data_IF_755608588363
#
_entry.id   IF_755608588363
#
_cell.length_a   1.000
_cell.length_b   1.000
_cell.length_c   1.000
_cell.angle_alpha   90.00
_cell.angle_beta   90.00
_cell.angle_gamma   90.00
#
_symmetry.space_group_name_H-M   'P 1'
#
loop_
_entity.id
_entity.type
_entity.pdbx_description
1 polymer ?
#
# COMPACT_ATOMS: atom_id res chain seq x y z
N UNK A 1 -2.07 -1.42 14.55
CA UNK A 1 -0.88 -1.44 13.29
C UNK A 1 -1.60 -1.58 12.14
N UNK A 2 -1.41 -1.06 11.01
CA UNK A 2 -1.83 -0.98 9.40
C UNK A 2 -0.86 -1.98 9.25
N UNK A 3 -1.92 -2.90 8.21
CA UNK A 3 -1.21 -3.37 7.09
C UNK A 3 -1.69 -3.66 5.73
N UNK A 4 -1.18 -3.89 5.02
CA UNK A 4 -1.59 -3.31 3.33
C UNK A 4 -0.77 -4.24 1.93
N UNK A 5 -1.36 -4.95 1.53
CA UNK A 5 -1.15 -5.85 0.28
C UNK A 5 -1.14 -4.83 -0.74
N UNK A 6 -0.13 -4.19 -1.32
CA UNK A 6 -0.09 -3.74 -2.68
C UNK A 6 0.07 -4.29 -3.85
N UNK A 7 -0.67 -3.97 -5.04
CA UNK A 7 -0.62 -5.03 -6.25
C UNK A 7 -0.08 -4.21 -7.32
N UNK A 8 0.20 -4.55 -8.07
CA UNK A 8 1.04 -4.11 -9.30
C UNK A 8 0.95 -5.21 -10.75
N UNK A 9 0.88 -4.57 -11.72
CA UNK A 9 1.08 -5.49 -13.11
C UNK A 9 2.44 -5.95 -13.63
N UNK A 10 2.62 -6.55 -14.17
CA UNK A 10 3.74 -7.75 -15.02
C UNK A 10 4.95 -6.23 -14.97
N UNK A 11 4.98 -5.09 -15.52
CA UNK A 11 5.43 -4.27 -16.17
C UNK A 11 6.07 -3.10 -14.30
N UNK A 12 5.59 -4.11 -13.24
CA UNK A 12 5.34 -2.84 -12.37
C UNK A 12 4.83 -1.29 -12.90
N UNK A 13 4.18 -1.27 -13.38
CA UNK A 13 3.65 0.20 -14.09
C UNK A 13 3.47 1.09 -12.96
N UNK A 14 2.60 0.64 -11.59
CA UNK A 14 2.23 1.74 -10.72
C UNK A 14 3.44 2.11 -9.72
N UNK A 15 4.77 1.21 -9.86
CA UNK A 15 6.24 1.68 -8.97
C UNK A 15 6.58 2.57 -10.46
N UNK A 16 6.83 2.22 -11.20
CA UNK A 16 7.63 2.84 -12.62
C UNK A 16 6.87 4.56 -12.38
N UNK A 17 5.75 4.76 -12.75
CA UNK A 17 4.97 5.60 -12.85
C UNK A 17 4.93 6.66 -11.56
N UNK A 18 4.95 6.27 -10.16
CA UNK A 18 5.43 6.41 -9.09
C UNK A 18 6.98 7.32 -8.93
N UNK A 19 8.00 6.94 -9.74
CA UNK A 19 9.06 6.97 -9.53
C UNK A 19 9.75 8.22 -11.01
N UNK A 20 8.86 7.96 -11.82
CA UNK A 20 9.24 8.62 -12.80
C UNK A 20 8.34 9.76 -12.77
N UNK A 21 7.33 10.58 -11.62
CA UNK A 21 6.78 11.20 -11.31
C UNK A 21 5.47 11.45 -12.23
N UNK A 22 4.80 10.31 -13.32
CA UNK A 22 4.30 10.34 -13.74
C UNK A 22 2.47 11.29 -13.20
N UNK A 23 2.00 11.97 -13.82
CA UNK A 23 1.12 13.10 -13.63
C UNK A 23 -0.39 12.28 -13.33
N UNK A 24 -0.65 11.19 -14.21
CA UNK A 24 -1.59 10.60 -14.14
C UNK A 24 -0.94 9.12 -13.77
N UNK A 25 -1.87 8.87 -12.60
CA UNK A 25 -1.21 7.38 -11.88
C UNK A 25 -2.20 6.88 -11.11
N UNK A 26 -2.02 5.05 -10.88
CA UNK A 26 -2.96 4.56 -9.94
C UNK A 26 -2.26 3.90 -9.46
N UNK A 27 -3.36 3.45 -8.06
CA UNK A 27 -2.87 2.12 -7.22
C UNK A 27 -3.29 1.55 -6.76
N UNK A 28 -3.84 0.60 -6.43
CA UNK A 28 -4.22 -0.58 -5.81
C UNK A 28 -3.69 -1.33 -4.30
N UNK A 29 -4.30 -1.12 -3.38
CA UNK A 29 -4.18 -2.28 -2.12
C UNK A 29 -5.47 -3.24 -1.53
N UNK A 30 -5.15 -4.10 -0.60
CA UNK A 30 -6.01 -4.19 0.21
C UNK A 30 -5.25 -4.13 1.53
N UNK A 31 -6.34 -3.27 2.44
CA UNK A 31 -5.77 -2.91 3.89
C UNK A 31 -6.49 -3.70 5.17
N UNK A 32 -5.77 -3.99 6.08
CA UNK A 32 -6.90 -4.46 7.47
C UNK A 32 -5.71 -3.85 8.60
N UNK A 33 -6.19 -4.22 9.89
CA UNK A 33 -5.91 -3.70 10.82
C UNK A 33 -5.68 -4.91 11.73
N UNK A 34 -4.48 -4.43 12.74
CA UNK A 34 -4.07 -5.82 13.59
C UNK A 34 -4.65 -6.82 13.24
N UNK A 35 -3.82 -7.49 11.95
CA UNK A 35 -4.15 -8.53 11.15
C UNK A 35 -5.39 -9.48 11.50
N UNK A 36 -6.53 -8.97 11.48
CA UNK A 36 -8.17 -8.62 11.61
C UNK A 36 -8.54 -8.80 10.39
N UNK A 37 -9.54 -9.84 9.98
CA UNK A 37 -10.53 -9.74 9.04
C UNK A 37 -11.81 -8.92 9.84
N UNK A 38 -11.77 -8.30 10.89
CA UNK A 38 -12.67 -7.35 10.93
C UNK A 38 -13.33 -6.19 9.79
N UNK A 39 -12.46 -5.88 9.40
CA UNK A 39 -12.34 -4.62 8.44
C UNK A 39 -11.25 -4.96 7.07
N UNK A 40 -11.73 -5.80 5.87
CA UNK A 40 -10.77 -6.05 4.81
C UNK A 40 -11.33 -4.58 4.34
N UNK A 41 -10.28 -3.64 3.52
CA UNK A 41 -10.73 -2.90 2.70
C UNK A 41 -10.41 -2.90 1.32
N UNK A 42 -10.46 -3.18 0.00
CA UNK A 42 -10.26 -2.97 -1.40
C UNK A 42 -9.68 -1.56 -1.79
N UNK A 43 -8.83 -1.03 -1.51
CA UNK A 43 -9.30 0.48 -1.96
C UNK A 43 -7.76 0.80 -3.09
N UNK A 44 -8.22 1.78 -3.75
CA UNK A 44 -7.77 2.60 -5.28
C UNK A 44 -7.58 4.06 -4.37
N UNK A 45 -6.47 4.03 -4.92
CA UNK A 45 -5.94 5.68 -5.04
C UNK A 45 -5.08 6.32 -6.37
N UNK A 46 -6.09 7.28 -6.90
CA UNK A 46 -5.84 7.33 -8.33
C UNK A 46 -5.28 9.05 -8.40
N UNK A 47 -4.13 9.42 -8.92
CA UNK A 47 -3.65 10.74 -8.86
C UNK A 47 -3.85 11.73 -10.50
N UNK A 48 -4.37 12.81 -10.41
CA UNK A 48 -4.59 13.04 -11.84
C UNK A 48 -3.78 14.79 -11.66
N UNK A 49 -2.50 14.71 -11.68
CA UNK A 49 -1.88 16.19 -11.43
C UNK A 49 -1.65 16.62 -10.02
N UNK A 50 -2.95 17.37 -9.49
CA UNK A 50 -3.12 17.87 -8.50
C UNK A 50 -4.02 17.24 -7.28
N UNK A 51 -4.71 16.52 -8.16
CA UNK A 51 -5.88 15.66 -7.81
C UNK A 51 -5.62 14.43 -6.91
N UNK A 52 -6.35 13.86 -6.18
CA UNK A 52 -6.20 12.42 -5.57
C UNK A 52 -7.53 12.58 -5.29
N UNK A 53 -8.30 11.30 -6.05
CA UNK A 53 -9.01 10.59 -5.84
C UNK A 53 -9.03 9.38 -5.42
N UNK A 54 -9.78 8.90 -4.10
CA UNK A 54 -9.69 7.34 -3.21
C UNK A 54 -10.89 6.94 -3.38
N UNK A 55 -11.02 5.36 -3.33
CA UNK A 55 -12.09 4.24 -3.03
C UNK A 55 -11.53 3.42 -2.56
N UNK A 56 -12.96 2.74 -1.79
CA UNK A 56 -12.86 1.65 -1.12
C UNK A 56 -13.97 0.95 -1.08
N UNK A 57 -13.84 0.00 -0.88
CA UNK A 57 -14.49 -1.37 -1.31
C UNK A 57 -14.70 -2.48 -0.38
N UNK A 58 -15.56 -2.95 0.98
CA UNK A 58 -15.60 -4.21 1.47
C UNK A 58 -15.18 -5.16 0.55
N UNK A 59 -14.27 -6.30 1.45
CA UNK A 59 -14.26 -7.68 0.75
C UNK A 59 -14.36 -8.40 2.20
N UNK A 60 -14.92 -9.54 1.64
CA UNK A 60 -14.97 -10.44 2.90
C UNK A 60 -13.42 -11.64 3.15
N UNK A 61 -13.27 -12.13 4.20
CA UNK A 61 -12.31 -13.55 4.16
C UNK A 61 -12.16 -14.34 2.71
N UNK A 62 -13.07 -14.55 2.82
CA UNK A 62 -12.91 -15.90 1.87
C UNK A 62 -13.05 -14.83 0.16
N UNK A 63 -13.24 -13.66 0.06
CA UNK A 63 -13.37 -12.96 -1.32
C UNK A 63 -11.71 -12.70 -1.23
N UNK A 64 -11.00 -12.36 -0.05
CA UNK A 64 -9.25 -12.38 0.00
C UNK A 64 -8.85 -13.31 -0.25
N UNK A 65 -9.42 -14.85 0.41
CA UNK A 65 -8.58 -15.87 -0.40
C UNK A 65 -8.77 -16.27 -1.74
N UNK A 66 -9.85 -15.76 -2.32
CA UNK A 66 -10.14 -16.02 -3.86
C UNK A 66 -9.52 -15.07 -4.42
N UNK A 67 -9.26 -13.49 -4.10
CA UNK A 67 -8.13 -12.82 -4.54
C UNK A 67 -6.42 -13.20 -4.74
N UNK A 68 -6.06 -14.43 -3.38
CA UNK A 68 -5.06 -14.76 -3.50
C UNK A 68 -4.58 -16.15 -4.14
N UNK A 69 -5.94 -17.04 -3.98
CA UNK A 69 -5.72 -17.65 -4.97
C UNK A 69 -5.56 -17.69 -6.70
N UNK A 70 -5.60 -16.47 -6.52
CA UNK A 70 -5.88 -16.04 -8.26
C UNK A 70 -7.50 -16.29 -9.39
N UNK A 71 -8.31 -16.47 -8.18
CA UNK A 71 -9.84 -16.29 -8.68
C UNK A 71 -10.21 -14.84 -8.45
N UNK A 72 -10.64 -14.59 -9.62
CA UNK A 72 -11.03 -13.13 -9.65
C UNK A 72 -12.45 -12.83 -10.08
N UNK A 73 -13.49 -14.56 -10.77
CA UNK A 73 -14.10 -14.12 -11.31
C UNK A 73 -15.29 -13.37 -10.31
N UNK A 74 -15.61 -13.78 -8.93
CA UNK A 74 -16.33 -13.06 -8.47
C UNK A 74 -16.41 -11.15 -8.57
N UNK A 75 -15.14 -10.98 -8.66
CA UNK A 75 -14.96 -9.84 -8.51
C UNK A 75 -16.02 -8.77 -9.92
N UNK A 76 -16.43 -9.66 -10.86
CA UNK A 76 -16.98 -9.36 -11.93
C UNK A 76 -18.32 -9.01 -11.57
N UNK A 77 -19.05 -9.35 -10.83
CA UNK A 77 -20.81 -10.17 -10.83
C UNK A 77 -20.25 -8.39 -9.71
N UNK A 78 -19.88 -8.29 -8.65
CA UNK A 78 -20.23 -7.52 -7.33
C UNK A 78 -20.40 -6.40 -7.81
N UNK A 79 -21.46 -5.92 -6.97
CA UNK A 79 -22.26 -4.90 -6.83
C UNK A 79 -21.26 -3.30 -6.58
N UNK A 80 -19.79 -3.53 -6.09
CA UNK A 80 -19.14 -2.69 -5.61
C UNK A 80 -18.26 -2.16 -7.18
N UNK A 81 -18.49 -0.90 -7.86
CA UNK A 81 -17.45 -0.96 -9.17
C UNK A 81 -16.48 -1.26 -9.24
N UNK A 82 -15.84 -0.90 -7.78
CA UNK A 82 -13.99 -0.69 -7.60
C UNK A 82 -13.70 -2.33 -7.82
N UNK A 83 -14.84 -3.26 -7.32
CA UNK A 83 -14.27 -5.13 -7.23
C UNK A 83 -14.39 -5.29 -8.86
N UNK A 84 -15.17 -4.65 -9.37
CA UNK A 84 -15.14 -5.01 -11.42
C UNK A 84 -14.30 -4.57 -11.86
N UNK A 85 -13.79 -3.31 -11.46
CA UNK A 85 -12.82 -2.81 -12.15
C UNK A 85 -11.19 -3.34 -11.66
N UNK A 86 -11.54 -3.97 -10.44
CA UNK A 86 -10.13 -4.50 -10.19
C UNK A 86 -10.23 -6.12 -10.79
N UNK A 87 -11.32 -6.90 -11.27
CA UNK A 87 -11.27 -7.76 -11.84
C UNK A 87 -10.68 -7.57 -13.42
N UNK A 88 -11.00 -6.40 -13.94
CA UNK A 88 -10.55 -5.82 -15.35
C UNK A 88 -9.20 -5.43 -15.13
N UNK A 89 -8.64 -4.97 -14.86
CA UNK A 89 -7.18 -5.20 -14.42
C UNK A 89 -5.97 -6.40 -14.10
N UNK A 90 -6.80 -7.21 -13.03
CA UNK A 90 -6.16 -8.40 -13.22
C UNK A 90 -6.24 -9.76 -14.27
N UNK A 91 -7.22 -9.22 -14.82
CA UNK A 91 -7.33 -10.13 -16.08
C UNK A 91 -7.03 -9.82 -17.36
N UNK A 92 -6.73 -8.11 -17.76
CA UNK A 92 -6.27 -7.60 -19.05
C UNK A 92 -5.36 -7.17 -18.89
N UNK A 93 -4.50 -6.67 -17.40
CA UNK A 93 -3.44 -6.65 -17.07
C UNK A 93 -2.17 -6.89 -16.31
N UNK A 94 -2.85 -8.36 -16.09
CA UNK A 94 -2.07 -9.24 -14.96
C UNK A 94 -1.55 -8.36 -13.17
N UNK A 95 -2.65 -7.77 -12.94
CA UNK A 95 -2.32 -7.02 -12.26
C UNK A 95 -2.40 -8.23 -11.04
N UNK A 96 -1.08 -8.71 -10.10
CA UNK A 96 -1.14 -9.50 -8.71
C UNK A 96 -0.73 -8.52 -7.93
N UNK A 97 -0.75 -9.85 -6.75
CA UNK A 97 -0.16 -9.23 -5.52
C UNK A 97 1.74 -9.25 -5.28
N UNK A 98 1.74 -8.02 -5.05
CA UNK A 98 3.29 -7.31 -4.63
C UNK A 98 3.35 -6.67 -3.60
N UNK A 99 3.41 -6.27 -2.67
CA UNK A 99 3.88 -5.94 -1.71
C UNK A 99 3.10 -6.16 -0.26
N UNK A 100 3.80 -6.40 0.61
CA UNK A 100 2.47 -6.31 2.28
C UNK A 100 3.72 -5.34 2.58
N UNK A 101 3.26 -4.18 3.39
CA UNK A 101 3.54 -3.07 3.72
C UNK A 101 2.60 -2.62 5.40
N UNK A 102 3.58 -2.99 6.06
CA UNK A 102 3.52 -3.01 7.19
C UNK A 102 4.02 -1.80 7.91
N UNK A 103 2.95 -0.56 9.23
CA UNK A 103 3.40 0.31 10.08
C UNK A 103 2.64 0.10 11.19
N UNK A 104 3.09 1.25 12.23
CA UNK A 104 2.38 1.62 13.35
C UNK A 104 2.08 3.26 13.09
N UNK A 105 0.62 3.50 13.06
CA UNK A 105 0.70 4.67 12.51
C UNK A 105 -0.10 5.53 13.88
N UNK A 106 0.28 6.82 14.12
CA UNK A 106 -0.01 7.97 15.67
C UNK A 106 -0.72 8.76 14.76
N UNK A 107 -2.31 8.95 15.15
CA UNK A 107 -2.87 10.76 14.49
C UNK A 107 -3.04 11.47 15.51
N UNK A 108 -2.58 12.12 15.04
CA UNK A 108 -3.07 13.95 15.98
C UNK A 108 -3.75 14.82 14.96
N UNK A 109 -4.62 15.33 15.56
CA UNK A 109 -5.96 16.26 15.49
C UNK A 109 -6.19 17.31 15.75
N UNK A 110 -6.09 18.61 15.47
CA UNK A 110 -5.95 19.67 15.77
C UNK A 110 -7.17 20.45 14.51
N UNK A 111 -7.93 20.52 15.20
CA UNK A 111 -9.47 21.40 14.94
C UNK A 111 -9.01 22.19 14.40
N UNK A 112 -8.13 23.40 15.08
CA UNK A 112 -7.87 24.49 14.60
C UNK A 112 -6.98 24.49 13.65
N UNK A 113 -7.89 25.07 12.28
CA UNK A 113 -7.10 24.81 10.87
C UNK A 113 -7.40 23.37 10.24
N UNK A 114 -8.44 22.00 10.67
CA UNK A 114 -8.56 21.34 10.18
C UNK A 114 -7.12 20.03 9.85
N UNK A 115 -6.17 20.75 10.85
CA UNK A 115 -4.69 19.82 10.96
C UNK A 115 -4.32 18.50 11.44
N UNK A 116 -4.26 17.52 10.37
CA UNK A 116 -4.14 16.34 10.65
C UNK A 116 -2.34 15.70 10.37
N UNK A 117 -2.40 15.83 11.42
CA UNK A 117 -0.90 15.36 11.60
C UNK A 117 -0.50 13.47 11.73
N UNK A 118 0.00 12.62 10.97
CA UNK A 118 0.19 11.02 11.29
C UNK A 118 1.52 10.87 11.18
N UNK A 119 2.40 10.16 12.14
CA UNK A 119 3.34 9.51 12.82
C UNK A 119 3.55 8.06 11.85
N UNK A 120 4.06 7.76 11.00
CA UNK A 120 4.22 6.37 10.67
C UNK A 120 5.58 5.87 10.83
N UNK A 121 5.82 4.77 12.10
CA UNK A 121 6.36 4.71 12.76
C UNK A 121 6.88 3.01 12.19
N UNK A 122 8.20 2.37 12.80
CA UNK A 122 8.43 0.97 12.30
C UNK A 122 8.11 0.33 10.66
N UNK A 123 7.87 1.02 9.73
CA UNK A 123 7.45 0.98 8.62
C UNK A 123 8.60 -0.17 8.05
N UNK A 124 7.69 -1.35 7.81
CA UNK A 124 8.04 -2.70 7.07
C UNK A 124 7.81 -2.94 6.13
N UNK A 125 8.18 -4.29 5.52
CA UNK A 125 8.36 -4.90 4.27
C UNK A 125 7.63 -6.43 4.67
N UNK A 126 6.91 -6.93 4.68
CA UNK A 126 6.64 -8.38 4.70
C UNK A 126 7.12 -9.42 3.64
N UNK A 127 7.97 -10.47 3.92
CA UNK A 127 8.31 -11.02 2.07
C UNK A 127 7.80 -12.47 2.94
N UNK A 128 8.46 -13.60 2.09
CA UNK A 128 8.34 -15.29 2.11
C UNK A 128 6.36 -15.41 1.73
N UNK A 129 5.73 -14.62 1.58
CA UNK A 129 4.31 -14.87 1.13
C UNK A 129 3.23 -13.61 1.31
N UNK A 130 1.81 -13.73 1.03
CA UNK A 130 1.09 -12.76 0.41
C UNK A 130 -0.46 -12.58 1.45
N UNK A 131 -0.37 -13.92 2.59
CA UNK A 131 -1.17 -13.41 3.05
C UNK A 131 -1.37 -12.56 4.28
N UNK A 132 -2.33 -11.84 4.29
CA UNK A 132 -1.81 -10.76 5.23
C UNK A 132 -2.77 -10.49 6.47
N UNK A 133 -3.24 -12.01 6.88
CA UNK A 133 -3.53 -12.42 8.05
C UNK A 133 -2.39 -12.88 8.84
N UNK A 134 -1.50 -13.60 8.24
CA UNK A 134 -0.50 -14.40 9.07
C UNK A 134 0.27 -13.29 9.41
N UNK A 135 0.66 -12.89 10.87
CA UNK A 135 1.27 -12.37 11.31
C UNK A 135 3.04 -12.90 11.93
N UNK A 136 2.88 -13.65 11.84
CA UNK A 136 4.02 -14.73 11.64
C UNK A 136 4.76 -14.25 10.34
N UNK A 137 5.09 -13.46 9.22
CA UNK A 137 5.82 -13.16 7.89
C UNK A 137 6.79 -12.44 8.29
N UNK A 138 8.14 -13.23 7.93
CA UNK A 138 9.19 -12.09 8.31
C UNK A 138 9.06 -11.21 7.49
N UNK A 139 10.01 -10.04 8.48
CA UNK A 139 9.65 -8.54 8.12
C UNK A 139 11.00 -7.62 8.08
N UNK A 140 11.42 -6.88 6.88
CA UNK A 140 12.49 -6.37 6.78
C UNK A 140 11.91 -4.52 7.34
N UNK A 141 12.89 -4.23 8.10
CA UNK A 141 12.61 -2.47 8.35
C UNK A 141 13.20 -2.08 7.00
N UNK A 142 12.40 -0.77 6.59
CA UNK A 142 12.33 0.08 5.05
C UNK A 142 13.57 1.41 5.82
N UNK A 143 13.02 1.74 6.68
CA UNK A 143 13.26 3.15 7.11
C UNK A 143 14.84 2.97 8.17
N UNK A 144 15.41 3.85 7.99
CA UNK A 144 16.57 4.09 8.83
C UNK A 144 16.49 4.42 10.53
N UNK A 145 17.54 3.05 11.27
CA UNK A 145 17.19 3.50 12.52
C UNK A 145 16.71 4.87 13.44
N UNK A 146 15.43 5.16 13.72
CA UNK A 146 15.40 6.04 14.04
C UNK A 146 14.26 7.53 13.50
N UNK A 147 14.02 6.84 12.55
CA UNK A 147 13.42 7.51 11.71
C UNK A 147 12.36 6.68 11.56
N UNK A 148 11.00 8.21 11.01
CA UNK A 148 9.96 7.67 11.08
C UNK A 148 9.14 8.74 10.08
N UNK A 149 8.31 8.33 9.22
CA UNK A 149 7.45 9.32 8.58
C UNK A 149 6.48 10.22 8.91
N UNK A 150 6.12 11.52 8.81
CA UNK A 150 5.94 12.72 9.35
C UNK A 150 5.03 12.96 8.51
N UNK A 151 3.05 12.73 8.08
CA UNK A 151 2.41 13.41 7.35
C UNK A 151 1.94 14.47 7.90
N UNK A 152 1.13 15.75 7.43
CA UNK A 152 1.01 16.73 7.70
C UNK A 152 -0.52 16.98 6.67
N UNK A 153 -1.52 17.09 7.13
CA UNK A 153 -2.61 17.59 5.76
C UNK A 153 -3.59 18.54 6.73
N UNK A 154 -3.43 19.61 5.67
CA UNK A 154 -4.06 20.86 6.10
C UNK A 154 -4.93 21.49 4.89
N UNK A 155 -6.02 22.34 5.55
CA UNK A 155 -6.98 22.98 3.94
C UNK A 155 -6.59 24.06 4.05
N UNK A 156 -6.76 25.40 5.14
CA UNK A 156 -6.30 26.25 4.61
C UNK A 156 -5.09 26.91 5.29
N UNK A 157 -4.53 27.02 6.50
CA UNK A 157 -3.76 27.11 6.94
C UNK A 157 -2.80 26.22 7.79
N UNK A 158 -1.31 26.24 7.92
CA UNK A 158 -0.31 25.19 8.78
C UNK A 158 -0.40 26.15 10.00
N UNK A 159 -0.52 26.22 11.00
CA UNK A 159 -0.89 26.67 12.25
C UNK A 159 0.85 26.90 12.82
N UNK A 160 1.64 27.86 13.34
CA UNK A 160 3.13 28.48 13.78
C UNK A 160 3.55 27.38 14.50
N UNK A 161 2.88 26.31 15.65
CA UNK A 161 3.66 25.01 16.37
C UNK A 161 3.78 24.49 15.13
N UNK A 162 3.12 23.93 14.31
CA UNK A 162 3.15 22.80 13.55
C UNK A 162 4.53 23.10 12.54
N UNK A 163 4.56 24.34 11.89
CA UNK A 163 5.91 24.76 11.12
C UNK A 163 7.03 25.20 11.75
N UNK A 164 7.02 25.37 13.50
CA UNK A 164 8.27 25.24 13.76
C UNK A 164 9.00 23.60 14.38
N UNK A 165 7.70 22.64 14.17
CA UNK A 165 8.27 21.54 13.72
C UNK A 165 8.60 20.35 13.00
N UNK A 166 8.36 21.61 11.82
CA UNK A 166 9.06 20.80 10.54
C UNK A 166 10.27 21.45 10.51
N UNK A 167 11.12 20.39 10.14
CA UNK A 167 12.41 20.92 10.28
C UNK A 167 13.17 21.96 8.75
N UNK A 168 14.10 22.88 9.16
CA UNK A 168 14.05 23.44 8.39
C UNK A 168 14.64 23.70 6.97
N UNK A 169 13.92 24.16 5.96
CA UNK A 169 14.18 24.41 4.87
C UNK A 169 14.72 23.15 3.76
N UNK A 170 15.70 22.53 4.41
CA UNK A 170 16.66 21.71 3.84
C UNK A 170 16.73 20.65 4.40
N UNK A 171 15.75 19.76 5.47
CA UNK A 171 15.93 18.34 5.42
C UNK A 171 14.51 17.93 5.29
N UNK A 172 14.81 16.98 3.79
CA UNK A 172 13.78 15.80 3.47
C UNK A 172 12.23 16.02 3.38
N UNK A 173 11.89 16.83 2.64
CA UNK A 173 10.50 17.19 2.61
C UNK A 173 10.28 16.11 1.39
N UNK A 174 10.36 14.85 1.11
CA UNK A 174 10.30 14.06 0.07
C UNK A 174 8.85 13.40 -0.34
N UNK A 175 8.40 12.73 -1.44
CA UNK A 175 7.31 11.89 -1.80
C UNK A 175 7.77 10.68 -1.25
N UNK A 176 7.70 10.38 0.13
CA UNK A 176 7.82 9.36 0.87
C UNK A 176 6.99 8.04 0.35
N UNK A 177 6.86 7.51 -0.72
CA UNK A 177 6.17 6.24 -0.74
C UNK A 177 6.41 5.01 -0.41
N UNK A 178 5.70 4.81 0.97
CA UNK A 178 5.62 3.70 1.67
C UNK A 178 5.72 1.84 0.83
N UNK A 179 5.20 2.34 -0.21
CA UNK A 179 5.48 1.12 -1.34
C UNK A 179 6.57 1.43 -2.09
N UNK A 180 6.68 2.22 -2.28
CA UNK A 180 8.53 2.22 -3.46
C UNK A 180 9.59 1.59 -2.33
N UNK A 181 9.40 2.31 -1.36
CA UNK A 181 10.68 1.70 -0.31
C UNK A 181 10.46 0.16 0.31
N UNK A 182 9.22 -0.29 0.64
CA UNK A 182 9.09 -1.67 0.87
C UNK A 182 8.94 -2.55 -0.47
N UNK A 183 9.16 -2.17 -1.83
CA UNK A 183 9.17 -2.63 -3.18
C UNK A 183 10.71 -3.05 -3.51
N UNK A 184 11.43 -1.89 -3.30
CA UNK A 184 13.03 -1.95 -3.06
C UNK A 184 13.58 -2.50 -2.45
N UNK A 185 12.91 -2.89 -0.64
CA UNK A 185 13.63 -3.19 0.13
C UNK A 185 13.39 -4.76 -0.16
N UNK A 186 11.86 -4.94 -0.86
CA UNK A 186 11.47 -6.58 -0.82
C UNK A 186 12.16 -7.17 -2.13
N UNK A 187 12.43 -5.92 -3.33
CA UNK A 187 12.88 -6.84 -4.46
C UNK A 187 13.99 -7.43 -4.74
N UNK A 188 15.35 -7.89 -3.27
CA UNK A 188 16.42 -8.57 -3.37
C UNK A 188 15.78 -10.00 -3.12
N UNK A 189 14.81 -9.89 -2.68
CA UNK A 189 14.21 -11.62 -2.90
C UNK A 189 13.46 -12.12 -4.17
N UNK A 190 13.42 -11.23 -5.34
CA UNK A 190 12.38 -11.07 -6.47
C UNK A 190 13.16 -10.64 -7.80
N UNK A 191 14.70 -10.95 -7.58
CA UNK A 191 15.51 -10.50 -8.88
C UNK A 191 15.25 -11.95 -9.88
N UNK A 192 14.63 -11.46 -10.84
CA UNK A 192 15.08 -12.52 -12.27
C UNK A 192 14.80 -13.81 -12.03
N UNK A 193 14.56 -14.40 -10.90
CA UNK A 193 13.71 -15.98 -10.71
C UNK A 193 12.72 -16.54 -10.18
N UNK A 194 12.11 -15.61 -10.39
CA UNK A 194 10.36 -16.34 -9.79
C UNK A 194 9.59 -16.30 -10.14
N UNK A 195 9.33 -16.06 -11.61
CA UNK A 195 8.52 -16.84 -12.84
C UNK A 195 9.54 -18.07 -13.35
N UNK A 196 10.20 -18.05 -12.95
CA UNK A 196 11.10 -19.63 -13.38
C UNK A 196 10.70 -20.96 -12.78
N UNK A 197 9.67 -20.64 -12.38
CA UNK A 197 9.69 -21.93 -11.39
C UNK A 197 8.15 -21.82 -11.13
N UNK A 198 7.57 -23.13 -11.96
CA UNK A 198 6.33 -23.52 -12.02
C UNK A 198 5.90 -24.53 -11.05
N UNK A 199 4.75 -24.21 -10.24
CA UNK A 199 4.25 -25.15 -8.78
C UNK A 199 4.73 -26.30 -8.89
N UNK A 200 5.99 -26.26 -7.76
CA UNK A 200 5.66 -27.90 -7.25
C UNK A 200 5.60 -27.66 -5.82
N UNK A 201 4.62 -28.20 -5.58
CA UNK A 201 4.05 -28.38 -4.53
C UNK A 201 5.03 -29.82 -3.43
N UNK A 202 5.92 -28.80 -2.39
CA UNK A 202 6.65 -30.03 -1.56
C UNK A 202 6.19 -31.16 -1.00
N UNK A 203 5.66 -31.80 -1.12
CA UNK A 203 5.30 -33.42 -1.12
C UNK A 203 6.42 -33.55 0.04
N UNK A 204 5.99 -33.73 1.81
CA UNK A 204 6.29 -34.28 2.85
C UNK A 204 8.40 -33.96 3.19
#
# INVERSE_FOLDING_TARGET
MIRSLYFDDYWNTAYQEKVDGVLLRKKYRIRIYDYSDRVIKLERKRKSDSWIYKEDAPLTHEQFDRILAGDYEFLRDSEHQLCRELYVECMCNVLRPRVIVDYEREPWILDAGTVRVTFDMNVRAAVGGFDIFDSTLPVLPVLEPGKLVMEVKFTEFLPQMVRDLLPGKAQELTSASKYVLCYDKASYLRGFGYWQEGWSVPSL
#
